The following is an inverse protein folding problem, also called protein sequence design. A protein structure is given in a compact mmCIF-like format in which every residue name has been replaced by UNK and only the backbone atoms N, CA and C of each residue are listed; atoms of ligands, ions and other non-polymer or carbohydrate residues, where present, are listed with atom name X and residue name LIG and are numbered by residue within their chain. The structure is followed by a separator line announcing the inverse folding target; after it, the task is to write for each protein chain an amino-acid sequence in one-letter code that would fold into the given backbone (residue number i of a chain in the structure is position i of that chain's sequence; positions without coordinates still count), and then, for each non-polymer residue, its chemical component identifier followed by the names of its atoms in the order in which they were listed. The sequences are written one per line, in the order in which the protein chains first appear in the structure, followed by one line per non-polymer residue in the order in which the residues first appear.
data_IF_175113846213
#
_entry.id   IF_175113846213
#
_cell.length_a   1.000
_cell.length_b   1.000
_cell.length_c   1.000
_cell.angle_alpha   90.00
_cell.angle_beta   90.00
_cell.angle_gamma   90.00
#
_symmetry.space_group_name_H-M   'P 1'
#
loop_
_entity.id
_entity.type
_entity.pdbx_description
1 polymer ?
#
# COMPACT_ATOMS: atom_id res chain seq x y z
N UNK A 1 4.15 3.52 23.98
CA UNK A 1 5.18 3.32 23.55
C UNK A 1 4.86 2.19 23.23
N UNK A 2 4.44 2.32 21.47
CA UNK A 2 4.85 1.08 20.70
C UNK A 2 5.88 0.96 20.29
N UNK A 3 6.82 0.05 20.48
CA UNK A 3 8.33 -0.38 20.25
C UNK A 3 8.77 -0.13 18.73
N UNK A 4 9.59 0.21 18.60
CA UNK A 4 9.92 0.86 16.99
C UNK A 4 10.38 -0.54 16.35
N UNK A 5 9.46 -1.59 16.06
CA UNK A 5 9.49 -2.57 15.12
C UNK A 5 9.45 -2.61 13.64
N UNK A 6 10.71 -3.39 13.31
CA UNK A 6 10.84 -3.55 11.60
C UNK A 6 9.53 -4.32 11.62
N UNK A 7 9.01 -4.35 10.43
CA UNK A 7 8.10 -5.17 10.14
C UNK A 7 8.37 -6.29 9.46
N UNK A 8 7.75 -7.66 10.03
CA UNK A 8 8.29 -8.78 10.12
C UNK A 8 7.74 -9.32 8.17
N UNK A 9 8.41 -10.40 7.95
CA UNK A 9 8.14 -10.81 6.58
C UNK A 9 6.59 -11.50 6.45
N UNK A 10 6.48 -11.82 7.09
CA UNK A 10 4.57 -12.34 7.31
C UNK A 10 3.66 -10.83 6.90
N UNK A 11 4.21 -9.67 7.85
CA UNK A 11 3.32 -8.52 8.29
C UNK A 11 3.43 -7.99 6.67
N UNK A 12 4.38 -7.91 5.61
CA UNK A 12 3.86 -7.83 4.17
C UNK A 12 3.91 -9.02 3.40
N UNK A 13 3.90 -10.21 3.55
CA UNK A 13 2.56 -11.04 3.04
C UNK A 13 1.56 -10.72 3.19
N UNK A 14 0.81 -10.42 4.62
CA UNK A 14 -0.79 -10.23 5.01
C UNK A 14 -0.71 -8.67 4.18
N UNK A 15 -0.12 -7.96 4.08
CA UNK A 15 -0.18 -6.92 3.21
C UNK A 15 -0.40 -7.01 1.62
N UNK A 16 0.33 -8.02 0.97
CA UNK A 16 -0.02 -8.32 -0.59
C UNK A 16 -1.41 -8.99 -0.66
N UNK A 17 -1.44 -9.70 0.79
CA UNK A 17 -2.84 -10.51 0.19
C UNK A 17 -3.79 -9.59 -0.10
N UNK A 18 -3.90 -8.93 0.73
CA UNK A 18 -4.80 -7.46 1.21
C UNK A 18 -5.00 -6.73 -0.07
N UNK A 19 -3.81 -6.59 -0.67
CA UNK A 19 -3.93 -5.21 -1.97
C UNK A 19 -4.21 -6.29 -2.98
N UNK A 20 -4.29 -7.45 -2.60
CA UNK A 20 -4.17 -8.59 -4.14
C UNK A 20 -6.03 -8.29 -4.14
N UNK A 21 -6.73 -8.35 -2.63
CA UNK A 21 -7.98 -8.94 -3.01
C UNK A 21 -9.02 -7.49 -3.76
N UNK A 22 -8.11 -6.30 -3.79
CA UNK A 22 -8.53 -5.41 -4.16
C UNK A 22 -8.42 -5.24 -6.14
N UNK A 23 -7.06 -5.81 -6.31
CA UNK A 23 -6.98 -6.33 -7.60
C UNK A 23 -8.19 -7.34 -7.55
N UNK A 24 -7.94 -8.10 -7.35
CA UNK A 24 -8.96 -9.80 -7.42
C UNK A 24 -10.61 -9.17 -7.91
N UNK A 25 -10.90 -8.20 -7.23
CA UNK A 25 -12.44 -7.89 -7.06
C UNK A 25 -12.75 -6.97 -8.10
N UNK A 26 -11.58 -5.93 -8.73
CA UNK A 26 -11.63 -5.30 -9.68
C UNK A 26 -11.92 -6.00 -11.00
N UNK A 27 -10.89 -6.80 -11.18
CA UNK A 27 -10.89 -7.87 -12.24
C UNK A 27 -11.72 -8.82 -12.27
N UNK A 28 -12.44 -9.34 -11.22
CA UNK A 28 -13.65 -9.85 -11.36
C UNK A 28 -15.08 -9.40 -11.65
N UNK A 29 -14.93 -7.72 -11.24
CA UNK A 29 -15.83 -6.84 -11.49
C UNK A 29 -15.86 -6.65 -13.54
N UNK A 30 -14.87 -6.09 -14.00
CA UNK A 30 -14.72 -5.67 -15.10
C UNK A 30 -14.72 -7.04 -16.35
N UNK A 31 -14.72 -8.55 -15.56
CA UNK A 31 -14.65 -9.68 -16.52
C UNK A 31 -16.56 -9.82 -16.57
N UNK A 32 -17.06 -9.47 -15.12
CA UNK A 32 -18.60 -9.61 -15.37
C UNK A 32 -18.86 -8.52 -16.18
N UNK A 33 -19.00 -7.02 -16.10
CA UNK A 33 -19.37 -6.34 -16.97
C UNK A 33 -18.76 -5.73 -18.11
N UNK A 34 -18.35 -7.07 -19.13
CA UNK A 34 -17.37 -6.19 -20.30
C UNK A 34 -17.78 -4.80 -20.89
N UNK A 35 -17.47 -4.11 -21.61
CA UNK A 35 -17.67 -3.05 -22.63
C UNK A 35 -18.16 -1.73 -21.48
N UNK A 36 -18.13 -1.94 -19.89
CA UNK A 36 -18.55 -0.71 -19.14
C UNK A 36 -16.91 0.14 -18.83
N UNK A 37 -17.15 1.11 -19.57
CA UNK A 37 -16.05 1.75 -19.06
C UNK A 37 -15.63 2.90 -17.70
N UNK A 38 -16.90 2.68 -16.95
CA UNK A 38 -16.74 3.45 -15.92
C UNK A 38 -16.22 2.44 -14.64
N UNK A 39 -16.34 1.19 -14.90
CA UNK A 39 -15.63 0.06 -13.87
C UNK A 39 -14.26 0.15 -14.30
N UNK A 40 -13.17 0.26 -15.43
CA UNK A 40 -12.21 0.04 -15.51
C UNK A 40 -11.82 1.32 -15.55
N UNK A 41 -12.27 2.57 -15.27
CA UNK A 41 -11.74 4.00 -14.24
C UNK A 41 -12.01 3.92 -12.89
N UNK A 42 -12.74 3.18 -12.19
CA UNK A 42 -12.94 3.13 -10.78
C UNK A 42 -11.34 2.16 -10.20
N UNK A 43 -10.98 1.50 -11.64
CA UNK A 43 -10.46 0.17 -10.95
C UNK A 43 -8.67 0.84 -10.57
N UNK A 44 -8.52 1.97 -11.16
CA UNK A 44 -7.08 2.78 -11.13
C UNK A 44 -7.29 3.12 -9.81
N UNK A 45 -8.05 3.97 -8.82
CA UNK A 45 -8.34 4.27 -7.70
C UNK A 45 -8.58 3.52 -6.89
N UNK A 46 -9.09 2.23 -6.88
CA UNK A 46 -9.49 1.16 -6.32
C UNK A 46 -7.91 0.58 -5.88
N UNK A 47 -7.35 0.10 -7.02
CA UNK A 47 -5.72 -0.33 -6.81
C UNK A 47 -4.67 0.48 -6.14
N UNK A 48 -4.66 2.16 -6.55
CA UNK A 48 -4.67 2.73 -5.64
C UNK A 48 -4.54 2.89 -4.12
N UNK A 49 -6.27 2.78 -3.45
CA UNK A 49 -6.41 2.51 -2.32
C UNK A 49 -6.23 1.25 -1.51
N UNK A 50 -6.02 -0.04 -2.15
CA UNK A 50 -5.82 -1.19 -1.77
C UNK A 50 -4.41 -1.24 -1.73
N UNK A 51 -3.46 -0.62 -2.56
CA UNK A 51 -2.04 -0.21 -1.96
C UNK A 51 -1.52 0.30 -0.88
N UNK A 52 -2.55 1.47 -0.79
CA UNK A 52 -2.44 2.90 0.05
C UNK A 52 -2.90 2.44 1.65
N UNK A 53 -3.76 1.22 1.65
CA UNK A 53 -4.24 1.26 3.34
C UNK A 53 -3.24 0.40 4.08
N UNK A 54 -2.32 -0.55 3.13
CA UNK A 54 -1.78 -1.51 3.72
C UNK A 54 -0.59 -0.90 4.24
N UNK A 55 0.12 -0.15 3.00
CA UNK A 55 1.33 0.57 3.07
C UNK A 55 1.43 1.33 4.01
N UNK A 56 0.10 2.49 4.56
CA UNK A 56 0.02 3.36 5.52
C UNK A 56 0.30 2.25 6.38
N UNK A 57 -0.54 1.20 7.09
CA UNK A 57 -0.47 0.48 8.37
C UNK A 57 0.95 0.20 8.93
N UNK A 58 1.63 -0.54 7.63
CA UNK A 58 2.77 -1.79 7.85
C UNK A 58 3.77 0.02 8.25
N UNK A 59 3.67 0.89 7.41
CA UNK A 59 4.56 2.14 7.51
C UNK A 59 4.35 3.06 9.27
N UNK A 60 3.27 3.08 9.78
CA UNK A 60 2.57 3.79 10.60
C UNK A 60 3.44 2.58 11.96
N UNK A 61 3.76 1.70 11.55
CA UNK A 61 4.03 0.96 12.28
C UNK A 61 5.72 0.85 12.68
N UNK A 62 6.71 0.98 11.82
CA UNK A 62 7.64 0.93 11.89
C UNK A 62 8.09 2.20 12.28
N UNK A 63 9.31 1.86 13.21
CA UNK A 63 10.03 3.41 14.06
C UNK A 63 10.95 4.05 13.03
N UNK A 64 11.33 3.92 12.18
CA UNK A 64 12.30 4.05 11.39
C UNK A 64 12.23 3.37 9.65
N UNK A 65 12.37 4.38 8.87
CA UNK A 65 12.46 4.33 7.67
C UNK A 65 10.80 3.61 6.69
N UNK A 66 9.75 4.21 7.13
CA UNK A 66 8.68 4.46 6.31
C UNK A 66 8.52 4.48 4.98
N UNK A 67 9.70 4.70 4.38
CA UNK A 67 9.42 5.01 2.77
C UNK A 67 10.49 3.95 2.35
N UNK A 68 10.97 3.25 2.50
CA UNK A 68 11.54 1.88 2.16
C UNK A 68 10.80 0.63 2.89
N UNK A 69 9.53 0.54 3.60
CA UNK A 69 8.90 0.14 4.03
C UNK A 69 7.54 0.64 3.01
N UNK A 70 7.25 1.47 2.79
CA UNK A 70 6.42 1.88 1.58
C UNK A 70 6.46 1.22 0.11
N UNK A 71 8.21 1.37 -0.23
CA UNK A 71 8.77 0.46 -1.42
C UNK A 71 8.52 -0.38 -1.49
N UNK A 72 9.02 -1.68 -0.16
CA UNK A 72 8.86 -2.61 0.15
C UNK A 72 7.58 -3.53 -0.12
N UNK A 73 6.90 -2.65 0.49
CA UNK A 73 5.34 -3.10 0.38
C UNK A 73 5.03 -3.02 -0.99
N UNK A 74 4.85 -1.85 -1.45
CA UNK A 74 4.46 -1.82 -3.16
C UNK A 74 4.89 -3.22 -4.11
N UNK A 75 6.24 -3.03 -3.80
CA UNK A 75 7.04 -4.39 -4.50
C UNK A 75 6.02 -5.83 -3.93
N UNK A 76 6.55 -6.21 -3.14
CA UNK A 76 5.62 -7.27 -2.64
C UNK A 76 3.93 -7.27 -3.37
N UNK A 77 3.60 -6.76 -3.24
CA UNK A 77 1.92 -6.57 -3.13
C UNK A 77 1.96 -6.45 -4.83
N UNK A 78 2.99 -5.49 -5.55
CA UNK A 78 2.91 -5.85 -7.53
C UNK A 78 3.38 -7.71 -7.36
N UNK A 79 4.13 -8.32 -6.91
CA UNK A 79 4.80 -9.23 -7.28
C UNK A 79 3.70 -10.72 -6.80
N UNK A 80 3.29 -10.55 -5.72
CA UNK A 80 1.74 -11.07 -5.57
C UNK A 80 0.99 -11.41 -6.29
N UNK A 81 0.58 -10.13 -6.47
CA UNK A 81 -0.96 -9.92 -7.17
C UNK A 81 -0.22 -10.09 -8.88
N UNK A 82 0.82 -10.28 -9.68
CA UNK A 82 1.45 -10.20 -10.62
C UNK A 82 1.01 -11.88 -10.63
N UNK A 83 1.72 -12.42 -9.79
CA UNK A 83 1.93 -13.87 -9.78
C UNK A 83 0.53 -14.65 -9.86
N UNK A 84 -0.09 -14.05 -9.14
CA UNK A 84 -1.66 -14.85 -8.88
C UNK A 84 -2.12 -14.57 -10.10
N UNK A 85 -2.05 -12.85 -10.61
CA UNK A 85 -3.07 -13.06 -12.01
C UNK A 85 -2.65 -14.15 -12.98
N UNK A 86 -1.18 -13.99 -12.95
CA UNK A 86 -0.59 -15.11 -13.97
C UNK A 86 -1.40 -16.75 -14.09
N UNK A 87 -1.06 -17.26 -12.76
CA UNK A 87 -1.41 -18.37 -12.22
C UNK A 87 -3.15 -18.85 -12.64
N UNK A 88 -3.66 -17.80 -12.46
CA UNK A 88 -5.32 -17.76 -12.26
C UNK A 88 -5.83 -17.84 -13.46
N UNK A 89 -5.32 -17.00 -14.67
CA UNK A 89 -6.11 -16.56 -15.93
C UNK A 89 -5.13 -16.94 -17.02
N UNK A 90 -3.79 -17.20 -16.85
CA UNK A 90 -2.97 -18.10 -17.85
C UNK A 90 -2.38 -16.75 -18.83
N UNK A 91 -3.45 -15.46 -18.74
CA UNK A 91 -2.55 -14.43 -19.59
C UNK A 91 -3.12 -12.98 -19.29
N UNK A 92 -2.09 -12.34 -18.57
CA UNK A 92 -2.23 -11.17 -17.92
C UNK A 92 -1.32 -9.73 -19.22
N UNK A 93 -1.82 -8.93 -19.97
CA UNK A 93 -1.26 -7.84 -20.65
C UNK A 93 -0.23 -7.01 -19.82
N UNK A 94 1.20 -7.02 -20.49
CA UNK A 94 2.42 -6.70 -19.84
C UNK A 94 1.80 -5.02 -19.48
N UNK A 95 1.41 -4.36 -20.18
CA UNK A 95 0.59 -3.19 -20.16
C UNK A 95 -0.09 -3.11 -18.38
N UNK A 96 -0.69 -3.64 -18.23
CA UNK A 96 -1.97 -3.82 -17.19
C UNK A 96 -1.06 -4.12 -16.06
N UNK A 97 -0.01 -4.79 -16.28
CA UNK A 97 1.19 -5.35 -14.54
C UNK A 97 1.82 -3.79 -14.59
N UNK A 98 2.17 -3.09 -15.36
CA UNK A 98 2.68 -1.96 -15.43
C UNK A 98 2.03 -0.86 -14.85
N UNK A 99 0.64 -0.85 -15.50
CA UNK A 99 -0.18 0.00 -14.53
C UNK A 99 -0.30 -0.20 -13.42
N UNK A 100 -0.82 -1.58 -12.78
CA UNK A 100 -0.78 -2.02 -11.71
C UNK A 100 1.13 -1.72 -10.56
N UNK A 101 1.86 -1.80 -11.22
CA UNK A 101 3.18 -0.82 -10.92
C UNK A 101 3.01 0.07 -10.29
N UNK A 102 2.41 1.20 -11.37
CA UNK A 102 2.55 2.39 -10.74
C UNK A 102 1.79 2.57 -9.99
N UNK A 103 0.13 1.85 -9.66
CA UNK A 103 -0.72 2.57 -8.76
C UNK A 103 -0.40 2.07 -7.53
N UNK A 104 0.34 0.72 -7.37
CA UNK A 104 0.94 0.25 -5.88
C UNK A 104 2.30 1.34 -5.47
N UNK A 105 3.00 1.75 -6.42
CA UNK A 105 4.40 2.53 -5.93
C UNK A 105 3.84 3.88 -5.35
N UNK A 106 2.68 4.60 -6.30
CA UNK A 106 1.71 5.73 -5.67
C UNK A 106 1.04 5.62 -4.18
N UNK A 107 0.37 4.30 -4.43
CA UNK A 107 -0.15 4.45 -3.37
C UNK A 107 0.41 3.93 -1.94
N UNK A 108 1.64 2.63 -2.24
CA UNK A 108 2.57 3.21 -1.27
C UNK A 108 3.34 3.77 -0.47
N UNK A 109 3.71 5.03 -1.52
CA UNK A 109 4.71 6.00 -1.73
C UNK A 109 4.25 6.85 -0.42
N UNK A 110 2.67 7.35 -1.34
CA UNK A 110 1.47 7.89 -0.26
C UNK A 110 1.31 7.74 0.96
N UNK A 111 1.16 6.35 1.09
CA UNK A 111 0.49 6.00 2.34
C UNK A 111 2.15 5.52 3.47
N UNK A 112 2.94 5.67 2.96
CA UNK A 112 4.16 6.04 3.76
C UNK A 112 4.97 7.20 4.03
N UNK A 113 4.27 8.16 3.32
CA UNK A 113 4.72 9.35 3.30
C UNK A 113 3.65 10.02 4.33
N UNK A 114 2.38 10.06 4.66
CA UNK A 114 1.21 10.39 5.35
C UNK A 114 1.87 9.64 6.93
N UNK A 115 2.32 8.07 7.04
CA UNK A 115 2.66 8.02 8.34
C UNK A 115 4.24 8.58 8.72
N UNK A 116 5.55 8.95 8.09
CA UNK A 116 6.10 10.04 8.26
C UNK A 116 5.29 11.05 8.92
N UNK A 117 4.71 11.84 8.21
CA UNK A 117 4.09 13.20 8.41
C UNK A 117 3.61 13.19 9.85
N UNK A 118 2.72 11.62 10.25
CA UNK A 118 2.07 12.21 11.35
C UNK A 118 2.91 11.91 12.31
N UNK A 119 3.86 10.96 12.19
CA UNK A 119 5.32 10.47 13.45
C UNK A 119 6.12 11.75 13.59
N UNK A 120 6.28 12.63 12.92
CA UNK A 120 7.35 14.19 12.93
C UNK A 120 6.31 15.00 13.54
N UNK A 121 5.13 14.80 13.27
CA UNK A 121 4.35 15.74 13.92
C UNK A 121 3.86 15.37 15.36
N UNK A 122 3.71 14.36 15.59
CA UNK A 122 3.63 13.89 17.40
C UNK A 122 5.35 14.13 18.26
N UNK A 123 6.26 14.54 17.29
CA UNK A 123 7.73 14.47 18.68
C UNK A 123 7.55 15.97 18.39
N UNK A 124 7.37 16.60 17.74
CA UNK A 124 6.97 18.31 17.70
C UNK A 124 6.19 18.33 18.62
N UNK A 125 5.19 17.73 18.86
CA UNK A 125 3.98 18.06 20.24
C UNK A 125 4.95 17.69 21.06
N UNK A 126 5.29 16.71 21.37
CA UNK A 126 6.04 15.97 22.35
C UNK A 126 7.36 17.21 23.16
N UNK A 127 8.17 17.14 21.96
CA UNK A 127 9.24 18.53 22.60
C UNK A 127 8.50 19.80 23.31
N UNK A 128 7.84 19.87 22.79
CA UNK A 128 6.62 21.57 23.36
C UNK A 128 6.49 21.19 24.48
N UNK A 129 5.58 19.65 24.72
CA UNK A 129 4.97 19.83 25.77
C UNK A 129 6.47 19.59 27.33
N UNK A 130 7.18 18.87 26.90
CA UNK A 130 8.60 19.11 27.61
C UNK A 130 9.05 20.50 27.63
N UNK A 131 9.14 21.20 26.90
CA UNK A 131 9.92 22.81 26.97
C UNK A 131 8.61 23.59 28.11
N UNK A 132 7.40 23.36 27.97
CA UNK A 132 6.63 24.01 28.78
C UNK A 132 6.49 23.38 30.11
N UNK A 133 7.03 21.95 30.40
CA UNK A 133 6.93 21.61 32.11
C UNK A 133 8.25 21.93 32.68
N UNK A 134 9.15 22.24 32.02
CA UNK A 134 10.81 22.49 32.56
C UNK A 134 10.95 24.04 32.71
N UNK A 135 9.60 24.87 32.75
CA UNK A 135 9.53 26.49 33.75
C UNK A 135 8.71 26.83 34.51
#
# INVERSE_FOLDING_TARGET
MTEDRTPSNTEYGMAAILTYASVYFMSWMITKNPGVRWVTLLAYPVYYLGALYPSYLLSSRAGHAHLAVGIKTAVMSWLFSGFSLWVLTGTTSFIYLILLLISFFLGGFTGAFIALKRQIRKEALRDLEESTNTL
#
